data_IF_259484314566
#
_entry.id   IF_259484314566
#
_cell.length_a   1.000
_cell.length_b   1.000
_cell.length_c   1.000
_cell.angle_alpha   90.00
_cell.angle_beta   90.00
_cell.angle_gamma   90.00
#
_symmetry.space_group_name_H-M   'P 1'
#
loop_
_entity.id
_entity.type
_entity.pdbx_description
1 polymer ?
#
# COMPACT_ATOMS: atom_id res chain seq x y z
N UNK A 1 -9.14 -5.28 -25.32
CA UNK A 1 -8.02 -5.28 -24.82
C UNK A 1 -7.07 -4.23 -24.58
N UNK A 2 -6.89 -3.42 -23.70
CA UNK A 2 -5.97 -1.79 -24.04
C UNK A 2 -4.72 -2.12 -23.72
N UNK A 3 -4.29 -1.27 -24.19
CA UNK A 3 -2.83 -1.50 -24.18
C UNK A 3 -2.54 -0.42 -23.11
N UNK A 4 -1.48 -1.10 -22.65
CA UNK A 4 -0.67 0.06 -21.54
C UNK A 4 0.94 -0.48 -21.43
N UNK A 5 1.07 0.79 -21.64
CA UNK A 5 2.73 1.37 -21.47
C UNK A 5 3.35 1.82 -20.48
N UNK A 6 4.86 1.56 -20.35
CA UNK A 6 5.39 1.77 -18.76
C UNK A 6 5.53 3.36 -19.17
N UNK A 7 5.24 4.24 -18.03
CA UNK A 7 5.30 5.38 -17.93
C UNK A 7 6.53 6.04 -16.73
N UNK A 8 7.59 6.57 -17.29
CA UNK A 8 8.32 7.03 -16.30
C UNK A 8 7.68 8.13 -15.29
N UNK A 9 8.34 7.74 -13.68
CA UNK A 9 7.79 8.22 -12.67
C UNK A 9 9.28 9.13 -11.97
N UNK A 10 9.01 10.17 -10.79
CA UNK A 10 10.05 10.22 -10.05
C UNK A 10 9.41 10.26 -8.59
N UNK A 11 10.21 9.65 -7.90
CA UNK A 11 9.46 9.20 -6.50
C UNK A 11 10.25 10.80 -5.49
N UNK A 12 8.34 11.41 -5.53
CA UNK A 12 8.79 12.84 -4.18
C UNK A 12 9.07 12.34 -3.00
N UNK A 13 7.99 11.47 -2.61
CA UNK A 13 8.20 10.88 -1.06
C UNK A 13 7.84 9.22 -1.08
N UNK A 14 8.47 8.71 -0.37
CA UNK A 14 8.27 7.45 0.27
C UNK A 14 8.58 7.26 1.58
N UNK A 15 8.13 7.65 2.22
CA UNK A 15 8.29 7.59 4.10
C UNK A 15 7.70 6.43 4.54
N UNK A 16 8.89 5.95 5.53
CA UNK A 16 8.81 4.64 6.29
C UNK A 16 7.10 5.56 7.08
N UNK A 17 6.36 4.33 7.37
CA UNK A 17 5.06 4.56 8.51
C UNK A 17 5.46 3.64 9.91
N UNK A 18 5.41 4.46 10.72
CA UNK A 18 5.53 3.90 12.25
C UNK A 18 4.45 3.37 12.98
N UNK A 19 4.97 2.34 13.54
CA UNK A 19 3.52 1.78 14.08
C UNK A 19 4.01 1.16 15.67
N UNK A 20 3.08 1.40 16.61
CA UNK A 20 3.58 0.78 18.07
C UNK A 20 2.73 -0.18 17.79
N UNK A 21 3.22 -1.40 18.78
CA UNK A 21 2.13 -2.34 18.68
C UNK A 21 2.13 -2.42 20.40
N UNK A 22 0.83 -3.27 20.87
CA UNK A 22 0.78 -3.48 22.28
C UNK A 22 2.16 -4.13 23.11
N UNK A 23 2.65 -5.00 22.59
CA UNK A 23 4.08 -5.59 23.26
C UNK A 23 4.75 -4.74 23.25
N UNK A 24 5.04 -3.39 22.87
CA UNK A 24 5.64 -2.24 22.65
C UNK A 24 6.83 -2.47 21.60
N UNK A 25 6.72 -3.11 20.77
CA UNK A 25 7.26 -3.51 19.57
C UNK A 25 7.25 -1.97 18.46
N UNK A 26 7.74 -2.04 17.44
CA UNK A 26 7.63 -0.67 17.15
C UNK A 26 7.85 -1.95 15.50
N UNK A 27 6.92 -1.39 14.91
CA UNK A 27 6.51 -1.69 13.71
C UNK A 27 6.93 -0.68 12.11
N UNK A 28 7.62 -0.78 11.32
CA UNK A 28 8.28 0.22 10.02
C UNK A 28 7.41 -0.54 8.83
N UNK A 29 6.72 0.55 8.80
CA UNK A 29 6.20 0.03 7.29
C UNK A 29 6.19 0.34 5.93
N UNK A 30 6.54 0.46 4.76
CA UNK A 30 6.90 1.49 3.42
C UNK A 30 6.08 0.54 2.40
N UNK A 31 5.49 1.71 0.89
CA UNK A 31 5.45 1.14 0.44
C UNK A 31 6.08 1.76 -0.64
N UNK A 32 6.46 0.65 -1.67
CA UNK A 32 7.33 1.62 -2.84
C UNK A 32 6.96 1.23 -4.04
N UNK A 33 6.32 1.91 -5.60
CA UNK A 33 6.06 1.57 -6.36
C UNK A 33 7.02 1.38 -7.25
N UNK A 34 7.22 0.38 -7.98
CA UNK A 34 8.07 -0.28 -8.73
C UNK A 34 8.30 0.29 -10.93
N UNK A 35 6.71 0.16 -10.51
CA UNK A 35 6.76 0.37 -12.16
C UNK A 35 5.07 0.86 -12.16
N UNK A 36 5.27 2.18 -13.34
CA UNK A 36 3.70 2.49 -13.72
C UNK A 36 3.35 2.59 -15.22
N UNK A 37 2.19 1.96 -15.63
CA UNK A 37 1.44 1.94 -16.73
C UNK A 37 0.30 3.00 -16.98
N UNK A 38 0.67 3.59 -18.31
CA UNK A 38 -0.72 4.31 -18.61
C UNK A 38 -0.94 3.30 -19.70
N UNK A 39 -2.60 3.16 -19.94
CA UNK A 39 -3.47 2.26 -20.56
C UNK A 39 -4.07 3.30 -21.35
N UNK A 40 -4.56 2.71 -22.66
CA UNK A 40 -5.36 3.64 -23.31
C UNK A 40 -6.90 3.85 -23.22
N UNK A 41 -7.27 3.48 -22.05
CA UNK A 41 -8.50 3.71 -21.78
C UNK A 41 -8.66 4.81 -20.91
N UNK A 42 -9.95 5.08 -20.87
CA UNK A 42 -10.43 6.21 -19.93
C UNK A 42 -11.34 6.12 -19.09
N UNK A 43 -11.54 6.50 -17.83
CA UNK A 43 -12.53 6.24 -16.96
C UNK A 43 -13.68 7.50 -17.44
N UNK A 44 -15.15 7.20 -16.82
CA UNK A 44 -15.78 7.97 -16.59
C UNK A 44 -15.78 9.43 -16.68
N UNK A 45 -14.84 9.87 -16.57
CA UNK A 45 -14.60 11.43 -15.85
C UNK A 45 -13.58 12.00 -17.00
N UNK A 46 -13.31 10.82 -18.23
CA UNK A 46 -12.14 11.26 -18.82
C UNK A 46 -11.11 11.40 -18.44
N UNK A 47 -10.61 10.58 -17.21
CA UNK A 47 -9.09 10.07 -16.88
C UNK A 47 -8.19 9.23 -17.64
N UNK A 48 -7.25 9.66 -17.97
CA UNK A 48 -6.50 8.16 -18.48
C UNK A 48 -6.36 6.84 -16.82
N UNK A 49 -6.74 5.93 -17.52
CA UNK A 49 -6.44 4.82 -16.55
C UNK A 49 -5.12 4.00 -16.63
N UNK A 50 -4.59 4.19 -15.02
CA UNK A 50 -3.34 3.90 -14.64
C UNK A 50 -3.58 2.43 -14.21
N UNK A 51 -2.15 1.74 -13.88
CA UNK A 51 -1.79 0.60 -13.41
C UNK A 51 -0.56 0.77 -12.59
N UNK A 52 -0.55 0.05 -11.83
CA UNK A 52 1.24 -0.22 -11.16
C UNK A 52 1.63 -1.58 -10.50
N UNK A 53 2.76 -1.54 -10.49
CA UNK A 53 2.94 -2.56 -9.30
C UNK A 53 3.79 -1.97 -8.01
N UNK A 54 3.72 -2.84 -6.73
CA UNK A 54 4.01 -2.02 -6.00
C UNK A 54 4.67 -2.95 -4.31
N UNK A 55 5.58 -3.31 -3.69
CA UNK A 55 6.01 -3.97 -2.94
C UNK A 55 6.06 -2.87 -1.50
N UNK A 56 5.49 -3.75 -0.55
CA UNK A 56 5.20 -3.53 0.81
C UNK A 56 6.68 -4.15 1.26
N UNK A 57 7.21 -3.36 2.34
CA UNK A 57 7.80 -3.96 3.07
C UNK A 57 7.62 -3.55 4.67
N UNK A 58 8.23 -4.23 5.76
CA UNK A 58 7.83 -4.28 7.27
C UNK A 58 8.67 -5.01 7.99
N UNK A 59 9.67 -4.41 8.75
CA UNK A 59 10.51 -4.65 9.83
C UNK A 59 10.11 -4.14 11.04
N UNK A 60 10.58 -4.75 11.93
CA UNK A 60 10.12 -4.53 13.33
C UNK A 60 11.86 -4.56 13.90
N UNK A 61 11.24 -4.08 15.37
CA UNK A 61 12.34 -3.68 16.63
C UNK A 61 11.35 -3.93 17.82
N UNK A 62 11.79 -5.23 18.24
CA UNK A 62 11.52 -5.45 19.59
C UNK A 62 12.16 -5.00 20.68
N UNK A 63 11.61 -5.16 22.17
CA UNK A 63 12.24 -5.03 22.69
C UNK A 63 12.45 -6.30 23.48
N UNK A 64 14.33 -6.10 24.07
CA UNK A 64 14.90 -7.41 24.35
C UNK A 64 13.96 -8.36 25.16
N UNK A 65 12.87 -8.25 26.11
CA UNK A 65 11.86 -8.89 26.75
C UNK A 65 10.97 -9.62 26.14
N UNK A 66 11.04 -9.03 24.64
CA UNK A 66 9.88 -10.15 23.48
C UNK A 66 10.70 -10.84 22.97
N UNK A 67 12.20 -10.78 22.78
CA UNK A 67 13.24 -11.84 22.07
C UNK A 67 13.09 -13.12 22.66
N UNK A 68 13.43 -14.08 21.43
CA UNK A 68 13.15 -15.37 21.58
C UNK A 68 14.40 -15.32 20.61
N UNK A 69 14.98 -17.19 20.88
CA UNK A 69 15.85 -18.06 20.43
C UNK A 69 15.60 -18.29 18.77
N UNK A 70 16.00 -17.41 17.78
CA UNK A 70 15.45 -17.78 16.25
C UNK A 70 14.32 -19.19 16.08
N UNK A 71 13.86 -19.59 15.63
CA UNK A 71 13.17 -20.60 15.18
C UNK A 71 14.20 -21.41 14.04
N UNK A 72 14.02 -22.93 14.39
CA UNK A 72 14.58 -23.67 13.32
C UNK A 72 13.36 -24.67 13.08
N UNK A 73 13.11 -24.79 11.58
CA UNK A 73 13.52 -23.88 10.35
C UNK A 73 12.50 -22.21 10.34
N UNK A 74 13.00 -21.54 9.54
CA UNK A 74 13.14 -20.11 9.98
C UNK A 74 11.58 -19.85 9.42
N UNK A 75 10.73 -19.02 10.08
CA UNK A 75 8.99 -18.62 9.99
C UNK A 75 8.81 -18.43 8.40
N UNK A 76 9.70 -17.79 7.53
CA UNK A 76 9.13 -17.57 6.22
C UNK A 76 9.38 -19.14 5.61
N UNK A 77 9.62 -20.56 5.86
CA UNK A 77 9.40 -21.68 5.23
C UNK A 77 8.65 -22.09 6.07
N UNK A 78 7.83 -21.62 6.68
CA UNK A 78 7.05 -22.60 7.53
C UNK A 78 5.46 -21.88 6.50
N UNK A 79 4.39 -22.70 7.21
CA UNK A 79 2.68 -22.61 6.62
C UNK A 79 2.24 -22.29 7.74
N UNK A 80 1.47 -21.24 7.39
CA UNK A 80 0.69 -21.13 8.62
C UNK A 80 -0.30 -22.44 9.40
N UNK A 81 -0.23 -23.10 8.98
CA UNK A 81 -1.18 -23.68 9.64
C UNK A 81 0.38 -24.77 10.95
N UNK A 82 1.64 -24.08 10.90
CA UNK A 82 2.60 -24.71 11.73
C UNK A 82 3.42 -24.36 12.82
N UNK A 83 2.08 -22.75 13.08
CA UNK A 83 2.14 -21.59 14.05
C UNK A 83 0.92 -21.23 14.58
N UNK A 84 1.06 -20.58 15.55
CA UNK A 84 0.21 -20.12 16.75
C UNK A 84 -0.28 -18.67 16.15
N UNK A 85 -1.31 -17.90 16.24
CA UNK A 85 -1.01 -16.77 16.12
C UNK A 85 -2.16 -16.16 17.60
N UNK A 86 -1.41 -14.73 17.60
CA UNK A 86 -2.38 -14.00 18.57
C UNK A 86 -2.75 -12.85 18.07
N UNK A 87 -3.75 -11.90 18.24
CA UNK A 87 -3.74 -10.82 17.26
C UNK A 87 -3.20 -9.71 17.99
N UNK A 88 -2.53 -8.45 17.83
CA UNK A 88 -2.14 -7.73 18.48
C UNK A 88 -2.24 -6.15 18.24
N UNK A 89 -2.94 -5.36 18.72
CA UNK A 89 -3.08 -3.66 18.36
C UNK A 89 -2.02 -3.04 18.27
N UNK A 90 -2.66 -2.02 17.65
CA UNK A 90 -1.40 -1.48 16.99
C UNK A 90 -1.70 0.15 17.14
N UNK A 91 -0.88 1.10 16.52
CA UNK A 91 -1.57 2.25 16.60
C UNK A 91 -0.36 2.68 16.17
N UNK A 92 -0.89 3.91 14.90
CA UNK A 92 0.51 4.88 13.91
C UNK A 92 0.73 5.73 15.41
N UNK A 93 1.95 5.97 14.78
CA UNK A 93 2.43 7.06 15.63
C UNK A 93 3.39 8.08 14.63
N UNK A 94 2.72 9.11 14.81
CA UNK A 94 2.82 10.55 14.23
C UNK A 94 1.72 10.40 12.96
N UNK A 95 1.76 11.60 12.32
CA UNK A 95 0.80 11.83 11.23
C UNK A 95 0.72 11.05 10.15
N UNK A 96 -0.39 11.10 9.66
CA UNK A 96 -0.70 10.44 7.97
C UNK A 96 0.34 11.03 7.31
N UNK A 97 1.06 10.39 6.64
CA UNK A 97 1.55 10.42 5.67
C UNK A 97 1.55 9.56 4.09
N UNK A 98 1.86 10.36 3.22
CA UNK A 98 1.42 9.33 1.74
C UNK A 98 2.95 9.33 0.66
N UNK A 99 3.01 8.83 0.31
CA UNK A 99 3.62 8.57 -0.85
C UNK A 99 3.24 9.18 -1.68
N UNK A 100 4.01 10.18 -2.48
CA UNK A 100 4.36 11.17 -3.41
C UNK A 100 4.41 10.91 -4.75
N UNK A 101 4.11 10.40 -6.37
CA UNK A 101 4.93 10.40 -6.99
C UNK A 101 4.47 11.09 -8.16
N UNK A 102 5.66 11.34 -9.20
CA UNK A 102 5.08 12.43 -10.11
C UNK A 102 5.57 11.57 -11.33
N UNK A 103 4.22 11.51 -12.14
CA UNK A 103 4.57 10.56 -13.50
C UNK A 103 5.21 11.83 -14.24
N UNK A 104 5.82 11.38 -15.68
CA UNK A 104 6.20 11.95 -16.70
C UNK A 104 5.15 12.81 -17.60
N UNK A 105 3.75 12.32 -17.37
CA UNK A 105 2.65 13.29 -18.00
C UNK A 105 2.14 14.59 -17.15
N UNK A 106 3.10 14.63 -15.67
CA UNK A 106 2.73 15.35 -14.63
C UNK A 106 1.43 14.95 -14.25
N UNK A 107 1.16 13.92 -14.05
CA UNK A 107 -0.29 13.22 -13.35
C UNK A 107 0.65 12.95 -11.93
N UNK A 108 0.37 13.49 -11.04
CA UNK A 108 0.29 13.02 -9.22
C UNK A 108 0.44 11.63 -9.02
N UNK A 109 0.67 10.88 -8.45
CA UNK A 109 -0.30 9.55 -7.83
C UNK A 109 0.27 9.61 -6.55
N UNK A 110 -0.75 9.72 -5.51
CA UNK A 110 -0.57 9.25 -4.11
C UNK A 110 -1.15 8.11 -3.34
N UNK A 111 -0.24 7.39 -2.96
CA UNK A 111 -0.38 6.41 -2.16
C UNK A 111 -0.45 6.24 -0.86
N UNK A 112 -1.05 5.72 0.01
CA UNK A 112 -0.97 5.55 1.56
C UNK A 112 -0.88 4.52 1.90
N UNK A 113 -0.04 3.62 2.57
CA UNK A 113 0.34 2.47 2.93
C UNK A 113 -0.56 2.53 4.52
N UNK A 114 -1.58 1.80 4.75
CA UNK A 114 -2.34 1.46 5.89
C UNK A 114 -2.33 -0.12 6.30
N UNK A 115 -1.67 -0.51 7.74
CA UNK A 115 -1.74 -1.62 8.22
C UNK A 115 -2.98 -1.90 8.51
N UNK A 116 -3.82 -2.84 8.53
CA UNK A 116 -4.84 -3.37 8.73
C UNK A 116 -5.07 -4.10 9.59
N UNK A 117 -3.93 -5.05 9.78
CA UNK A 117 -3.66 -6.05 11.09
C UNK A 117 -2.45 -6.37 11.70
N UNK A 118 -2.29 -6.98 12.97
CA UNK A 118 -1.19 -7.51 12.85
C UNK A 118 -1.15 -8.78 13.93
N UNK A 119 -0.70 -10.03 13.54
CA UNK A 119 -0.53 -11.19 14.62
C UNK A 119 0.41 -11.25 14.61
N UNK A 120 0.97 -11.92 15.63
CA UNK A 120 2.22 -12.12 16.62
C UNK A 120 1.98 -13.86 16.43
N UNK A 121 2.72 -14.05 16.21
CA UNK A 121 3.10 -15.96 15.69
C UNK A 121 4.26 -16.43 17.39
N UNK A 122 4.14 -17.72 17.51
CA UNK A 122 4.69 -18.33 18.12
C UNK A 122 6.07 -18.66 18.08
N UNK A 123 6.54 -18.34 16.62
CA UNK A 123 7.86 -18.33 16.01
C UNK A 123 8.56 -16.68 16.36
N UNK A 124 10.28 -17.02 16.09
CA UNK A 124 11.00 -15.85 15.90
C UNK A 124 11.88 -15.79 14.60
N UNK A 125 12.13 -14.72 14.45
CA UNK A 125 12.59 -14.37 13.32
C UNK A 125 14.10 -14.80 13.73
N UNK A 126 15.39 -14.28 12.82
CA UNK A 126 16.38 -14.69 12.93
C UNK A 126 17.39 -13.74 13.81
N UNK A 127 16.97 -12.72 14.17
CA UNK A 127 17.17 -11.88 14.59
C UNK A 127 16.70 -11.48 16.39
N UNK A 128 16.08 -12.69 16.53
CA UNK A 128 15.22 -13.03 17.58
C UNK A 128 14.19 -12.35 17.33
N UNK A 129 13.67 -11.41 17.02
CA UNK A 129 12.16 -10.38 17.36
C UNK A 129 11.19 -11.77 16.90
N UNK A 130 10.04 -11.45 17.67
CA UNK A 130 8.82 -12.15 17.28
C UNK A 130 8.50 -12.26 16.14
N UNK A 131 8.23 -13.27 15.23
CA UNK A 131 7.41 -13.40 13.70
C UNK A 131 5.94 -12.85 13.84
N UNK A 132 6.05 -11.48 13.48
CA UNK A 132 4.54 -10.81 13.05
C UNK A 132 4.32 -10.98 11.38
N UNK A 133 2.60 -11.38 11.50
CA UNK A 133 2.28 -11.41 10.06
C UNK A 133 1.40 -10.10 10.28
N UNK A 134 1.34 -9.41 9.19
CA UNK A 134 1.09 -8.18 8.84
C UNK A 134 0.04 -7.68 7.93
N UNK A 135 -0.72 -7.50 7.68
CA UNK A 135 -2.52 -7.10 6.82
C UNK A 135 -1.90 -5.90 6.47
N UNK A 136 -2.04 -5.24 5.12
CA UNK A 136 -2.27 -4.34 5.03
C UNK A 136 -2.83 -3.67 3.62
N UNK A 137 -3.41 -2.61 3.41
CA UNK A 137 -4.09 -1.97 2.00
C UNK A 137 -3.69 -1.07 1.69
N UNK A 138 -4.19 -0.10 0.92
CA UNK A 138 -3.23 1.16 0.29
C UNK A 138 -4.86 1.93 -0.19
N UNK A 139 -4.38 3.47 0.17
CA UNK A 139 -5.56 4.40 -0.23
C UNK A 139 -4.76 5.33 -1.44
N UNK A 140 -5.63 5.51 -2.74
CA UNK A 140 -4.92 5.79 -3.77
C UNK A 140 -5.64 7.06 -3.79
N UNK A 141 -4.81 8.25 -4.73
CA UNK A 141 -5.44 9.52 -5.02
C UNK A 141 -4.61 9.57 -6.06
N UNK A 142 -5.23 10.42 -7.01
CA UNK A 142 -4.56 10.92 -8.41
C UNK A 142 -5.10 12.35 -8.63
N UNK A 143 -4.13 13.16 -9.62
CA UNK A 143 -4.20 14.17 -9.68
C UNK A 143 -3.89 14.54 -10.93
N UNK A 144 -5.03 14.37 -12.32
CA UNK A 144 -4.43 14.48 -13.84
C UNK A 144 -4.55 15.85 -14.21
N UNK A 145 -3.74 15.81 -14.96
CA UNK A 145 -3.44 17.60 -15.61
C UNK A 145 -4.63 17.61 -16.76
N UNK A 146 -5.67 18.58 -16.48
CA UNK A 146 -6.64 19.10 -17.08
C UNK A 146 -6.25 18.70 -18.82
N UNK A 147 -5.04 18.40 -19.58
CA UNK A 147 -4.77 18.49 -20.51
C UNK A 147 -4.69 17.30 -21.03
N UNK A 148 -4.79 16.27 -20.11
CA UNK A 148 -4.98 14.68 -21.07
C UNK A 148 -5.96 13.91 -20.43
N UNK A 149 -7.29 15.09 -20.08
CA UNK A 149 -8.45 14.76 -19.56
C UNK A 149 -8.98 14.43 -21.07
N UNK A 150 -9.93 12.85 -21.55
CA UNK A 150 -10.08 13.28 -22.53
C UNK A 150 -11.92 14.02 -22.43
N UNK A 151 -12.09 14.40 -23.60
CA UNK A 151 -13.22 15.48 -23.48
C UNK A 151 -14.27 14.46 -23.72
N UNK A 152 -15.39 14.52 -23.14
CA UNK A 152 -16.66 13.55 -22.63
C UNK A 152 -17.92 14.19 -23.56
N UNK A 153 -18.56 13.40 -24.41
CA UNK A 153 -19.71 13.85 -25.38
C UNK A 153 -20.89 14.28 -24.27
N UNK A 154 -20.97 15.69 -24.34
CA UNK A 154 -22.14 15.78 -23.32
C UNK A 154 -23.27 14.40 -23.28
N UNK A 155 -23.53 14.20 -22.08
CA UNK A 155 -24.87 12.98 -22.39
C UNK A 155 -26.19 13.45 -22.94
N UNK A 156 -27.00 13.38 -23.48
CA UNK A 156 -28.15 13.82 -23.34
C UNK A 156 -29.18 13.63 -22.03
N UNK A 157 -29.71 14.54 -21.61
CA UNK A 157 -30.18 14.68 -20.14
C UNK A 157 -32.10 13.53 -19.98
N UNK A 158 -31.08 12.64 -20.09
CA UNK A 158 -32.46 11.39 -20.13
C UNK A 158 -33.41 12.25 -18.94
N UNK A 159 -32.82 12.94 -17.87
CA UNK A 159 -33.53 12.29 -16.92
C UNK A 159 -34.86 13.60 -16.86
N UNK A 160 -34.58 14.87 -17.89
CA UNK A 160 -35.93 15.25 -17.92
C UNK A 160 -37.30 14.27 -18.58
N UNK A 161 -37.05 13.19 -19.29
CA UNK A 161 -37.64 12.53 -19.71
C UNK A 161 -38.52 11.39 -18.90
N UNK A 162 -38.12 11.46 -17.77
CA UNK A 162 -38.58 10.74 -16.77
C UNK A 162 -39.80 11.67 -15.97
N UNK A 163 -39.71 12.69 -16.04
CA UNK A 163 -40.95 13.20 -15.75
C UNK A 163 -42.06 13.50 -15.96
N UNK A 164 -42.56 13.09 -17.33
CA UNK A 164 -43.24 13.36 -18.53
C UNK A 164 -44.46 12.65 -18.12
#
# INVERSE_FOLDING_TARGET
MGKAEGIEFLAKSEPWVKYKLEDKTVLFARLLITKVYRTDQYDPNGQPVYAWSSQNFFTTVAPKENKGTPSDPPPSSLNPSDYSVTPVDFERVGSEQWNIYELKDKTVLRIKLEVTGVVRTDKFAVDGDPFYIVSSGALTRMKVPSELLKKQVPKASPQKDIYK
#
